data_IF_877404631465
#
_entry.id   IF_877404631465
#
_cell.length_a   1.000
_cell.length_b   1.000
_cell.length_c   1.000
_cell.angle_alpha   90.00
_cell.angle_beta   90.00
_cell.angle_gamma   90.00
#
_symmetry.space_group_name_H-M   'P 1'
#
loop_
_entity.id
_entity.type
_entity.pdbx_description
1 polymer ?
#
# COMPACT_ATOMS: atom_id res chain seq x y z
N UNK A 1 -1.39 -13.54 -16.78
CA UNK A 1 -0.99 -12.53 -15.12
C UNK A 1 -2.01 -11.82 -14.57
N UNK A 2 -2.51 -11.76 -13.12
CA UNK A 2 -2.90 -10.81 -12.76
C UNK A 2 -2.19 -9.29 -12.69
N UNK A 3 -3.23 -8.29 -13.16
CA UNK A 3 -2.40 -6.96 -13.45
C UNK A 3 -3.09 -6.39 -11.65
N UNK A 4 -1.95 -6.32 -11.22
CA UNK A 4 -1.94 -5.34 -9.84
C UNK A 4 -0.82 -3.86 -10.22
N UNK A 5 -1.19 -2.88 -9.95
CA UNK A 5 -1.27 -1.69 -9.13
C UNK A 5 -1.09 -1.46 -7.87
N UNK A 6 -0.10 -0.16 -7.80
CA UNK A 6 0.47 0.28 -6.43
C UNK A 6 0.06 1.40 -6.28
N UNK A 7 -0.81 1.85 -5.69
CA UNK A 7 -1.13 3.27 -5.63
C UNK A 7 -0.24 3.87 -4.08
N UNK A 8 -0.19 5.28 -3.93
CA UNK A 8 0.37 5.86 -2.77
C UNK A 8 1.03 7.49 -3.15
N UNK A 9 0.73 7.69 -1.99
CA UNK A 9 1.26 9.24 -1.53
C UNK A 9 2.27 9.14 -0.76
N UNK A 10 3.50 9.85 -1.16
CA UNK A 10 5.17 9.90 -0.87
C UNK A 10 5.21 11.40 -0.57
N UNK A 11 5.30 12.30 0.95
CA UNK A 11 5.78 13.45 1.21
C UNK A 11 7.25 13.81 1.15
N UNK A 12 8.03 13.09 1.26
CA UNK A 12 9.35 12.92 1.50
C UNK A 12 10.12 12.11 1.17
N UNK A 13 9.33 11.29 -0.11
CA UNK A 13 10.54 10.11 -0.67
C UNK A 13 10.57 8.62 0.37
N UNK A 14 10.02 8.76 1.32
CA UNK A 14 10.05 7.45 2.20
C UNK A 14 9.58 6.30 1.61
N UNK A 15 8.03 6.49 1.42
CA UNK A 15 7.09 5.82 0.95
C UNK A 15 6.63 5.34 -0.58
N UNK A 16 7.52 6.20 -1.29
CA UNK A 16 7.62 5.98 -2.26
C UNK A 16 8.77 4.41 -2.78
N UNK A 17 10.29 4.89 -1.54
CA UNK A 17 10.78 4.53 -1.98
C UNK A 17 10.28 2.50 -1.47
N UNK A 18 9.58 2.20 -0.50
CA UNK A 18 8.75 1.51 0.00
C UNK A 18 7.92 1.05 -1.10
N UNK A 19 7.13 1.50 -1.89
CA UNK A 19 6.27 1.43 -2.82
C UNK A 19 7.19 0.34 -3.52
N UNK A 20 8.17 1.19 -4.05
CA UNK A 20 9.02 0.57 -5.69
C UNK A 20 9.23 -0.97 -5.18
N UNK A 21 9.96 -1.17 -3.70
CA UNK A 21 10.15 -2.32 -3.67
C UNK A 21 8.47 -3.39 -3.91
N UNK A 22 7.71 -3.01 -3.37
CA UNK A 22 6.16 -3.46 -3.18
C UNK A 22 6.27 -3.67 -4.96
N UNK A 23 6.15 -2.71 -5.73
CA UNK A 23 6.01 -2.46 -7.17
C UNK A 23 6.67 -4.10 -8.02
N UNK A 24 7.94 -4.05 -7.06
CA UNK A 24 8.76 -5.06 -7.95
C UNK A 24 9.05 -6.12 -7.80
N UNK A 25 8.46 -6.45 -6.37
CA UNK A 25 7.84 -8.34 -5.62
C UNK A 25 6.16 -8.26 -6.51
N UNK A 26 5.82 -7.66 -6.66
CA UNK A 26 3.97 -7.96 -7.43
C UNK A 26 4.08 -7.40 -9.38
N UNK A 27 5.17 -7.03 -9.99
CA UNK A 27 5.51 -6.90 -11.07
C UNK A 27 4.32 -6.22 -11.60
N UNK A 28 4.42 -5.05 -10.80
CA UNK A 28 3.37 -3.79 -10.68
C UNK A 28 3.41 -2.67 -11.03
N UNK A 29 2.01 -1.66 -11.83
CA UNK A 29 2.17 -0.30 -12.20
C UNK A 29 2.57 0.35 -10.76
N UNK A 30 2.99 1.81 -11.02
CA UNK A 30 3.08 2.30 -9.49
C UNK A 30 2.25 3.74 -9.56
N UNK A 31 1.43 4.09 -9.06
CA UNK A 31 0.93 5.57 -9.27
C UNK A 31 1.01 6.16 -8.29
N UNK A 32 1.53 7.20 -8.37
CA UNK A 32 1.70 8.60 -7.51
C UNK A 32 0.57 9.54 -6.94
N UNK A 33 -0.11 9.62 -5.78
CA UNK A 33 -0.79 10.56 -5.50
C UNK A 33 -0.12 11.69 -5.37
N UNK A 34 -0.50 12.78 -5.97
CA UNK A 34 0.43 14.12 -6.24
C UNK A 34 0.05 14.84 -4.81
N UNK A 35 0.65 16.05 -4.83
CA UNK A 35 0.31 17.28 -3.29
C UNK A 35 -0.19 17.40 -3.43
N UNK A 36 -1.25 17.78 -3.66
CA UNK A 36 -2.75 17.52 -3.66
C UNK A 36 -3.91 16.80 -4.11
N UNK A 37 -3.35 15.49 -3.56
CA UNK A 37 -4.23 14.65 -3.71
C UNK A 37 -4.92 14.19 -4.72
N UNK A 38 -4.60 14.02 -5.63
CA UNK A 38 -5.34 13.73 -7.07
C UNK A 38 -4.42 12.72 -7.91
N UNK A 39 -4.89 12.24 -8.73
CA UNK A 39 -4.30 11.11 -9.73
C UNK A 39 -4.96 11.56 -11.23
N UNK A 40 -4.06 10.93 -12.17
CA UNK A 40 -5.13 11.17 -13.36
C UNK A 40 -5.96 10.42 -14.15
N UNK A 41 -6.93 10.78 -15.22
CA UNK A 41 -8.04 9.90 -15.31
C UNK A 41 -7.24 8.60 -15.67
N UNK A 42 -6.17 8.21 -16.73
CA UNK A 42 -5.61 6.95 -16.91
C UNK A 42 -5.58 6.66 -15.85
N UNK A 43 -4.57 6.67 -14.83
CA UNK A 43 -4.20 6.31 -13.12
C UNK A 43 -5.63 5.62 -13.00
N UNK A 44 -6.89 6.40 -12.76
CA UNK A 44 -8.35 5.70 -12.45
C UNK A 44 -8.74 4.77 -13.32
N UNK A 45 -8.22 4.54 -14.29
CA UNK A 45 -8.02 3.96 -15.61
C UNK A 45 -7.74 2.66 -15.28
N UNK A 46 -6.97 2.83 -14.90
CA UNK A 46 -5.69 1.63 -14.61
C UNK A 46 -6.12 1.05 -13.49
N UNK A 47 -6.72 1.59 -12.89
CA UNK A 47 -7.41 0.73 -10.70
C UNK A 47 -8.33 0.13 -11.25
N UNK A 48 -9.04 0.48 -12.00
CA UNK A 48 -10.27 0.15 -12.68
C UNK A 48 -10.47 -1.07 -13.56
N UNK A 49 -9.54 -1.57 -13.90
CA UNK A 49 -8.61 -2.87 -14.46
C UNK A 49 -7.74 -3.88 -14.26
N UNK A 50 -7.28 -3.36 -12.88
CA UNK A 50 -6.35 -3.99 -11.86
C UNK A 50 -7.31 -4.87 -11.65
N UNK A 51 -6.68 -6.07 -10.94
CA UNK A 51 -7.48 -7.55 -10.25
C UNK A 51 -6.55 -7.00 -9.37
N UNK A 52 -5.67 -6.60 -8.98
CA UNK A 52 -5.05 -6.26 -7.46
C UNK A 52 -4.58 -4.29 -7.03
N UNK A 53 -5.15 -3.92 -5.91
CA UNK A 53 -4.92 -2.83 -5.42
C UNK A 53 -4.07 -2.88 -4.06
N UNK A 54 -2.49 -2.36 -4.20
CA UNK A 54 -1.97 -1.78 -3.39
C UNK A 54 -1.54 -0.72 -2.80
N UNK A 55 -2.44 0.28 -1.51
CA UNK A 55 -2.36 0.90 -1.15
C UNK A 55 -1.13 1.34 -0.30
N UNK A 56 -0.45 2.66 -0.36
CA UNK A 56 0.22 3.02 0.15
C UNK A 56 -0.05 4.68 0.82
N UNK A 57 0.61 4.84 2.05
CA UNK A 57 0.71 6.03 2.51
C UNK A 57 1.77 6.34 3.82
N UNK A 58 2.38 7.13 3.85
CA UNK A 58 2.99 7.36 5.09
C UNK A 58 2.51 7.58 6.64
N UNK A 59 2.74 7.27 7.68
CA UNK A 59 1.84 7.36 8.76
C UNK A 59 2.01 9.26 9.29
N UNK A 60 1.10 9.83 9.00
CA UNK A 60 1.02 11.30 9.45
C UNK A 60 0.09 11.48 10.82
N UNK A 61 0.46 12.29 11.76
CA UNK A 61 -0.34 12.13 13.28
C UNK A 61 -1.21 10.98 13.22
N UNK A 62 -0.50 9.76 13.17
CA UNK A 62 -1.39 8.64 13.42
C UNK A 62 -2.26 8.13 12.56
N UNK A 63 -2.25 8.71 10.89
CA UNK A 63 -2.95 8.45 10.50
C UNK A 63 -2.49 8.50 8.82
N UNK A 64 -3.67 7.57 7.96
CA UNK A 64 -3.01 8.05 6.46
C UNK A 64 -3.08 9.70 5.73
N UNK A 65 -1.78 10.06 5.37
CA UNK A 65 -1.87 11.44 4.83
C UNK A 65 -3.21 11.66 3.90
N UNK A 66 -3.30 13.01 4.28
CA UNK A 66 -4.73 13.95 3.65
C UNK A 66 -4.35 13.68 2.33
N UNK A 67 -3.75 13.56 1.33
CA UNK A 67 -3.39 13.29 0.02
C UNK A 67 -4.13 11.53 -0.03
N UNK A 68 -4.03 11.04 0.06
CA UNK A 68 -4.17 9.93 0.57
C UNK A 68 -5.81 9.65 0.69
N UNK A 69 -6.19 10.25 1.61
CA UNK A 69 -7.97 10.38 2.24
C UNK A 69 -8.63 11.34 0.89
N UNK A 70 -8.07 12.14 0.32
CA UNK A 70 -8.82 12.54 -0.67
C UNK A 70 -8.51 11.84 -1.98
N UNK A 71 -8.23 11.00 -1.78
CA UNK A 71 -8.06 9.93 -3.15
C UNK A 71 -8.96 8.70 -2.78
N UNK A 72 -9.03 8.62 -1.43
CA UNK A 72 -9.89 7.66 -0.72
C UNK A 72 -11.65 7.98 -1.23
N UNK A 73 -11.54 9.69 -0.87
CA UNK A 73 -13.23 10.06 -1.08
C UNK A 73 -13.21 9.90 -2.35
N UNK A 74 -12.61 10.35 -3.13
CA UNK A 74 -13.26 10.32 -4.57
C UNK A 74 -13.17 9.24 -5.18
N UNK A 75 -12.47 7.88 -4.63
CA UNK A 75 -13.00 6.51 -4.96
C UNK A 75 -14.19 6.04 -5.28
N UNK A 76 -15.29 7.03 -3.69
CA UNK A 76 -16.84 7.06 -4.36
C UNK A 76 -17.71 6.69 -5.34
N UNK A 77 -17.11 7.14 -6.10
CA UNK A 77 -17.59 6.99 -7.27
C UNK A 77 -17.67 5.06 -8.04
N UNK A 78 -16.17 4.59 -7.44
CA UNK A 78 -16.29 2.97 -7.74
C UNK A 78 -17.24 2.30 -6.83
N UNK A 79 -17.00 2.93 -5.50
CA UNK A 79 -17.94 2.25 -4.51
C UNK A 79 -19.19 2.26 -5.26
N UNK A 80 -20.13 3.51 -5.47
CA UNK A 80 -21.32 3.62 -6.49
C UNK A 80 -21.70 2.90 -7.26
N UNK A 81 -20.80 2.08 -8.37
CA UNK A 81 -20.45 1.25 -9.14
C UNK A 81 -19.91 -0.34 -9.12
N UNK A 82 -19.86 -0.28 -7.79
CA UNK A 82 -18.81 -1.96 -7.14
C UNK A 82 -17.57 -2.25 -7.88
N UNK A 83 -17.12 -0.87 -9.07
CA UNK A 83 -16.12 -1.31 -9.94
C UNK A 83 -15.01 -1.90 -9.63
N UNK A 84 -14.63 -1.87 -8.47
CA UNK A 84 -13.61 -2.35 -7.63
C UNK A 84 -14.05 -3.74 -6.89
N UNK A 85 -15.39 -4.45 -6.42
CA UNK A 85 -15.74 -5.44 -6.42
C UNK A 85 -14.79 -6.97 -6.53
N UNK A 86 -14.94 -7.52 -5.21
CA UNK A 86 -13.81 -8.88 -5.29
C UNK A 86 -12.33 -8.67 -5.76
N UNK A 87 -12.00 -7.57 -5.90
CA UNK A 87 -10.41 -7.65 -6.52
C UNK A 87 -9.86 -7.64 -5.20
N UNK A 88 -8.45 -8.06 -5.28
CA UNK A 88 -7.74 -7.95 -4.32
C UNK A 88 -7.20 -7.02 -3.27
N UNK A 89 -6.41 -6.57 -2.30
CA UNK A 89 -6.32 -5.56 -1.38
C UNK A 89 -5.31 -6.02 -0.73
N UNK A 90 -4.05 -4.62 -0.72
CA UNK A 90 -3.37 -5.03 0.11
C UNK A 90 -2.83 -3.75 0.53
N UNK A 91 -2.00 -3.69 1.69
CA UNK A 91 -1.50 -2.15 2.30
C UNK A 91 -0.19 -2.21 2.74
N UNK A 92 0.75 -0.96 3.03
CA UNK A 92 1.53 -0.54 3.53
C UNK A 92 2.29 1.19 3.73
N UNK A 93 3.02 1.24 4.66
CA UNK A 93 2.99 2.30 5.90
C UNK A 93 4.15 2.34 6.31
N UNK A 94 4.67 3.56 6.25
CA UNK A 94 6.00 4.25 6.68
C UNK A 94 5.62 5.41 7.73
N UNK A 95 6.55 5.41 8.97
CA UNK A 95 6.92 6.29 9.71
C UNK A 95 8.06 6.87 10.50
N UNK A 96 8.51 7.50 11.09
CA UNK A 96 9.42 8.19 11.68
C UNK A 96 10.15 7.11 13.08
N UNK A 97 8.52 6.84 13.76
CA UNK A 97 9.34 5.92 14.94
C UNK A 97 8.85 4.25 14.74
N UNK A 98 9.03 3.28 15.20
CA UNK A 98 9.14 2.04 15.20
C UNK A 98 7.68 1.75 15.22
N UNK A 99 6.63 1.97 16.52
CA UNK A 99 5.32 1.98 16.58
C UNK A 99 4.40 3.06 15.52
N UNK A 100 4.75 4.55 15.85
CA UNK A 100 4.41 5.36 15.02
C UNK A 100 2.70 5.25 14.86
N UNK A 101 1.91 4.60 15.81
CA UNK A 101 0.82 4.38 15.32
C UNK A 101 0.52 4.29 14.03
N UNK A 102 1.24 3.22 13.26
CA UNK A 102 1.01 2.76 11.94
C UNK A 102 -0.06 1.93 11.43
N UNK A 103 -0.27 1.02 13.01
CA UNK A 103 -1.69 0.30 12.67
C UNK A 103 -2.91 0.82 12.20
N UNK A 104 -2.99 2.36 13.16
CA UNK A 104 -4.41 3.12 12.84
C UNK A 104 -4.71 3.64 10.69
N UNK A 105 -3.30 3.62 10.18
CA UNK A 105 -3.09 3.46 8.90
C UNK A 105 -3.70 1.98 8.32
N UNK A 106 -2.92 1.26 8.17
CA UNK A 106 -3.12 -0.07 7.88
C UNK A 106 -4.90 -0.21 8.27
N UNK A 107 -5.37 -0.77 9.50
CA UNK A 107 -6.81 -0.55 9.73
C UNK A 107 -7.60 0.53 9.02
N UNK A 108 -7.44 1.64 8.71
CA UNK A 108 -8.25 3.06 7.64
C UNK A 108 -8.21 1.84 6.34
N UNK A 109 -6.52 1.63 5.71
CA UNK A 109 -6.60 0.84 4.48
C UNK A 109 -7.47 -0.61 4.56
N UNK A 110 -7.64 -1.31 5.28
CA UNK A 110 -8.35 -2.13 5.48
C UNK A 110 -9.89 -2.08 5.28
N UNK A 111 -10.13 -1.19 6.19
CA UNK A 111 -11.46 -0.60 6.36
C UNK A 111 -12.24 0.07 4.87
N UNK A 112 -11.08 1.02 4.10
CA UNK A 112 -11.28 1.60 2.97
C UNK A 112 -11.90 -0.07 1.81
N UNK A 113 -10.48 -0.78 1.83
CA UNK A 113 -11.21 -1.94 1.08
C UNK A 113 -12.09 -2.55 1.65
N UNK A 114 -12.82 -2.69 2.65
CA UNK A 114 -14.16 -3.37 3.11
C UNK A 114 -14.89 -2.58 2.28
N UNK A 115 -14.98 -1.45 2.39
CA UNK A 115 -16.20 -0.13 1.69
C UNK A 115 -16.60 -0.78 0.36
N UNK A 116 -14.98 -0.31 -0.52
CA UNK A 116 -14.65 -0.93 -1.85
C UNK A 116 -15.01 -2.33 -2.51
N UNK A 117 -15.83 -3.55 -0.95
CA UNK A 117 -15.78 -5.01 -1.41
C UNK A 117 -14.61 -5.44 -1.81
N UNK A 118 -13.53 -4.88 -1.61
CA UNK A 118 -12.32 -5.45 -2.18
C UNK A 118 -11.51 -6.48 -0.98
N UNK A 119 -11.27 -8.20 -1.19
CA UNK A 119 -10.46 -8.89 -0.56
C UNK A 119 -9.46 -8.74 0.13
N UNK A 120 -9.03 -8.13 1.80
CA UNK A 120 -7.62 -7.91 1.99
C UNK A 120 -6.56 -8.98 2.29
N UNK A 121 -5.15 -8.76 2.05
CA UNK A 121 -4.36 -10.02 1.96
C UNK A 121 -2.94 -9.33 3.20
N UNK A 122 -2.78 -9.79 3.95
CA UNK A 122 -2.21 -9.95 5.18
C UNK A 122 -0.72 -10.40 4.72
N UNK A 123 0.24 -10.00 5.68
CA UNK A 123 1.73 -9.86 5.77
C UNK A 123 1.97 -11.15 6.37
N UNK A 124 2.73 -12.28 5.53
CA UNK A 124 2.77 -13.41 6.72
C UNK A 124 3.83 -13.95 7.24
N UNK A 125 5.19 -13.18 6.45
CA UNK A 125 6.58 -13.39 7.29
C UNK A 125 6.12 -13.30 8.31
N UNK A 126 7.41 -14.32 9.33
CA UNK A 126 7.54 -14.13 10.69
C UNK A 126 8.63 -12.91 11.16
N UNK A 127 8.42 -12.17 12.00
CA UNK A 127 9.74 -11.86 12.89
C UNK A 127 10.77 -12.33 12.86
N UNK A 128 11.64 -12.25 12.07
CA UNK A 128 13.35 -13.07 12.68
C UNK A 128 14.26 -11.60 13.26
N UNK A 129 13.99 -10.89 12.97
CA UNK A 129 15.00 -9.72 13.62
C UNK A 129 15.29 -8.66 12.67
N UNK A 130 15.28 -9.47 11.06
CA UNK A 130 15.20 -8.79 10.20
C UNK A 130 13.95 -8.34 8.84
N UNK A 131 13.19 -9.32 8.72
CA UNK A 131 12.26 -9.55 7.77
C UNK A 131 11.18 -9.29 8.85
N UNK A 132 10.08 -8.61 8.66
CA UNK A 132 9.00 -8.02 9.20
C UNK A 132 9.64 -7.51 10.74
N UNK A 133 10.52 -6.99 11.23
CA UNK A 133 11.41 -6.67 11.96
C UNK A 133 10.29 -5.72 12.92
N UNK A 134 9.40 -5.22 12.34
CA UNK A 134 8.45 -4.47 13.24
C UNK A 134 6.89 -5.08 13.71
N UNK A 135 7.05 -6.27 13.19
CA UNK A 135 6.05 -7.62 13.62
C UNK A 135 4.56 -7.27 13.14
N UNK A 136 4.47 -6.76 12.10
CA UNK A 136 3.23 -6.28 11.57
C UNK A 136 2.54 -7.21 10.92
N UNK A 137 1.53 -7.77 10.86
CA UNK A 137 0.63 -9.04 9.74
C UNK A 137 -0.32 -8.19 8.81
N UNK A 138 -0.91 -7.09 9.28
CA UNK A 138 -2.20 -6.17 8.88
C UNK A 138 -1.50 -5.66 7.49
N UNK A 139 -0.40 -5.24 7.14
CA UNK A 139 0.25 -5.44 6.29
C UNK A 139 1.65 -4.81 6.16
N UNK A 140 2.61 -4.27 5.38
CA UNK A 140 4.03 -3.75 5.56
C UNK A 140 4.24 -2.59 6.59
N UNK A 141 4.96 -2.48 7.52
CA UNK A 141 5.09 -1.35 8.40
C UNK A 141 6.49 -1.55 8.02
N UNK A 142 7.24 -0.24 7.62
CA UNK A 142 8.40 0.48 7.57
C UNK A 142 8.90 1.08 8.72
N UNK A 143 10.09 2.11 8.57
CA UNK A 143 10.87 2.68 9.51
C UNK A 143 12.13 3.09 8.88
N UNK A 144 12.22 4.84 9.16
CA UNK A 144 13.46 5.36 9.16
C UNK A 144 13.26 6.59 9.68
N UNK A 145 14.43 7.47 10.09
CA UNK A 145 14.31 8.69 10.89
C UNK A 145 13.52 9.84 10.10
N UNK A 146 13.13 10.83 10.80
CA UNK A 146 12.89 11.73 9.79
C UNK A 146 13.47 12.46 9.20
N UNK A 147 14.17 12.38 9.10
CA UNK A 147 15.62 13.66 8.61
C UNK A 147 16.39 12.87 7.44
N UNK A 148 16.36 11.54 7.70
CA UNK A 148 16.92 10.28 7.14
C UNK A 148 16.79 10.23 5.66
N UNK A 149 17.56 10.11 5.06
CA UNK A 149 17.33 10.18 3.04
C UNK A 149 16.32 8.52 2.95
N UNK A 150 15.55 8.35 1.85
CA UNK A 150 15.03 7.53 1.78
C UNK A 150 15.59 5.41 1.94
N UNK A 151 17.06 6.08 0.71
CA UNK A 151 18.33 5.20 0.59
C UNK A 151 18.26 4.29 2.39
N UNK A 152 18.49 5.14 3.47
CA UNK A 152 18.18 4.97 4.86
C UNK A 152 17.13 3.81 5.52
N UNK A 153 16.12 4.05 4.84
CA UNK A 153 15.41 2.46 5.30
C UNK A 153 16.35 1.55 5.16
N UNK A 154 15.84 0.36 6.53
CA UNK A 154 16.46 -0.97 6.84
C UNK A 154 16.09 -1.53 5.62
N UNK A 155 16.92 -3.09 4.92
CA UNK A 155 17.18 -3.58 3.42
C UNK A 155 15.80 -4.58 4.03
N UNK A 156 15.80 -5.08 5.61
CA UNK A 156 14.79 -6.05 5.79
C UNK A 156 13.44 -5.30 5.71
N UNK A 157 13.00 -4.37 5.68
CA UNK A 157 12.00 -3.29 5.70
C UNK A 157 11.29 -3.73 4.23
N UNK A 158 12.28 -3.33 3.43
CA UNK A 158 12.24 -3.16 1.79
C UNK A 158 12.09 -4.70 1.77
N UNK A 159 12.62 -5.93 1.77
CA UNK A 159 13.14 -6.99 1.57
C UNK A 159 11.46 -7.78 2.43
N UNK A 160 10.80 -7.05 3.09
CA UNK A 160 9.54 -7.49 3.75
C UNK A 160 8.15 -7.25 2.02
N UNK A 161 8.66 -5.70 2.18
CA UNK A 161 7.72 -5.04 0.96
C UNK A 161 7.98 -5.70 -0.47
N UNK A 162 9.02 -6.35 -0.97
CA UNK A 162 8.85 -7.08 -1.80
C UNK A 162 8.46 -8.06 -1.77
N UNK A 163 8.00 -8.97 -0.33
CA UNK A 163 7.81 -10.30 -0.69
C UNK A 163 6.21 -10.52 -0.31
N UNK A 164 5.99 -9.70 0.30
CA UNK A 164 5.04 -8.73 0.62
C UNK A 164 3.94 -8.49 -0.46
N UNK A 165 4.72 -8.06 -1.75
CA UNK A 165 4.28 -7.45 -3.31
C UNK A 165 3.95 -8.93 -3.95
N UNK A 166 5.16 -10.12 -3.82
CA UNK A 166 4.83 -10.90 -4.72
C UNK A 166 3.48 -11.80 -3.85
N UNK A 167 2.99 -11.79 -2.90
CA UNK A 167 1.85 -12.39 -2.49
C UNK A 167 0.86 -12.20 -3.05
N UNK A 168 0.47 -10.91 -3.01
CA UNK A 168 -0.73 -9.88 -3.35
C UNK A 168 -0.61 -10.42 -4.27
N UNK A 169 0.04 -10.25 -5.25
CA UNK A 169 -0.32 -10.40 -6.89
C UNK A 169 0.06 -12.09 -6.71
N UNK A 170 0.39 -12.82 -6.25
CA UNK A 170 -0.10 -14.65 -6.40
C UNK A 170 -1.40 -15.15 -5.79
N UNK A 171 -2.04 -14.12 -4.35
CA UNK A 171 -3.51 -14.27 -4.35
C UNK A 171 -4.83 -13.85 -5.77
N UNK A 172 -4.05 -12.90 -6.41
CA UNK A 172 -4.77 -12.34 -7.23
C UNK A 172 -4.73 -13.40 -8.11
N UNK A 173 -3.81 -13.49 -8.89
CA UNK A 173 -3.45 -14.82 -9.73
C UNK A 173 -4.43 -15.70 -9.71
N UNK A 174 -4.81 -16.69 -8.27
CA UNK A 174 -5.24 -17.47 -7.96
C UNK A 174 -6.72 -17.36 -8.28
N UNK A 175 -7.43 -15.98 -7.55
CA UNK A 175 -8.68 -15.66 -7.33
C UNK A 175 -9.19 -15.31 -9.21
N UNK A 176 -8.47 -15.53 -9.74
CA UNK A 176 -8.29 -15.00 -11.61
C UNK A 176 -8.67 -16.66 -12.32
N UNK A 177 -8.22 -17.54 -11.45
CA UNK A 177 -8.49 -18.68 -11.97
C UNK A 177 -9.28 -19.06 -12.32
#
# INVERSE_FOLDING_TARGET
MAQTVVIYHSGYGHTQRVAQFVAQGANAALIAIDADGNISDSDWAALDAADAIIFGSPTYMGMASWQFKKFADASSKRWFSSAWKDKVAGGFTISASPSGDKLSTLQYFITLAMQQALIWVGQPSMNDGTVNRIGSNSGVMAQVGPTSPAEEIPQGDLDTAKAYGERVAAVAAKLRA
#
